data_IF_657152524624
#
_entry.id   IF_657152524624
#
_cell.length_a   1.000
_cell.length_b   1.000
_cell.length_c   1.000
_cell.angle_alpha   90.00
_cell.angle_beta   90.00
_cell.angle_gamma   90.00
#
_symmetry.space_group_name_H-M   'P 1'
#
loop_
_entity.id
_entity.type
_entity.pdbx_description
1 polymer ?
#
# COMPACT_ATOMS: atom_id res chain seq x y z
N UNK A 1 -8.65 -11.32 -10.74
CA UNK A 1 -7.63 -10.15 -10.55
C UNK A 1 -6.09 -10.12 -10.80
N UNK A 2 -5.74 -9.08 -11.17
CA UNK A 2 -4.22 -9.21 -11.64
C UNK A 2 -3.54 -7.79 -10.27
N UNK A 3 -1.97 -8.20 -10.32
CA UNK A 3 -1.68 -7.75 -9.72
C UNK A 3 -0.72 -6.23 -10.18
N UNK A 4 -0.46 -5.30 -9.70
CA UNK A 4 -0.31 -4.04 -10.57
C UNK A 4 0.44 -3.64 -8.88
N UNK A 5 2.23 -3.17 -9.93
CA UNK A 5 3.02 -2.16 -9.32
C UNK A 5 1.97 -0.87 -8.92
N UNK A 6 2.55 -0.23 -7.75
CA UNK A 6 2.31 1.22 -7.65
C UNK A 6 3.66 1.94 -7.54
N UNK A 7 3.15 2.61 -8.73
CA UNK A 7 4.24 4.32 -8.96
C UNK A 7 3.54 4.86 -7.65
N UNK A 8 2.90 5.60 -8.21
CA UNK A 8 2.59 6.58 -6.78
C UNK A 8 1.75 6.13 -5.83
N UNK A 9 2.32 7.03 -4.03
CA UNK A 9 0.99 6.46 -3.46
C UNK A 9 -0.04 7.17 -3.41
N UNK A 10 -1.14 6.01 -3.11
CA UNK A 10 -2.38 6.31 -3.06
C UNK A 10 -3.33 5.61 -2.06
N UNK A 11 -4.11 5.79 -1.56
CA UNK A 11 -5.57 5.13 -1.03
C UNK A 11 -6.54 4.94 -1.75
N UNK A 12 -6.64 3.30 -1.41
CA UNK A 12 -7.87 2.30 -2.32
C UNK A 12 -8.33 1.61 -1.22
N UNK A 13 -7.99 -0.13 -1.05
CA UNK A 13 -8.88 -0.40 0.30
C UNK A 13 -8.14 -0.69 1.38
N UNK A 14 -6.76 0.28 1.29
CA UNK A 14 -5.77 0.64 2.09
C UNK A 14 -4.88 1.60 1.33
N UNK A 15 -3.64 1.68 2.12
CA UNK A 15 -3.13 2.92 1.72
C UNK A 15 -1.68 2.22 0.82
N UNK A 16 -1.66 2.53 0.13
CA UNK A 16 -0.64 1.84 -1.06
C UNK A 16 0.70 2.77 -0.98
N UNK A 17 1.94 2.30 -0.74
CA UNK A 17 3.02 3.39 -0.63
C UNK A 17 3.56 2.94 -2.17
N UNK A 18 4.70 3.77 -2.90
CA UNK A 18 5.03 3.88 -3.57
C UNK A 18 6.33 2.45 -3.59
N UNK A 19 6.41 1.55 -5.15
CA UNK A 19 6.70 0.44 -4.80
C UNK A 19 5.61 -0.64 -4.05
N UNK A 20 4.91 -0.50 -3.54
CA UNK A 20 3.82 -2.10 -3.14
C UNK A 20 3.35 -2.74 -4.40
N UNK A 21 2.81 -3.73 -3.89
CA UNK A 21 1.73 -4.51 -4.72
C UNK A 21 0.49 -4.38 -4.46
N UNK A 22 -0.28 -3.89 -5.68
CA UNK A 22 -2.14 -4.74 -5.21
C UNK A 22 -2.35 -5.47 -6.15
N UNK A 23 -3.38 -6.31 -5.41
CA UNK A 23 -4.23 -6.86 -6.43
C UNK A 23 -5.53 -6.33 -6.40
N UNK A 24 -6.14 -6.53 -8.04
CA UNK A 24 -7.43 -5.70 -8.24
C UNK A 24 -7.84 -5.98 -9.84
N UNK A 25 -9.14 -5.44 -10.12
CA UNK A 25 -9.51 -6.19 -10.92
C UNK A 25 -9.34 -5.11 -12.37
N UNK A 26 -8.68 -5.57 -13.49
CA UNK A 26 -8.30 -4.12 -14.77
C UNK A 26 -9.49 -3.01 -14.65
N UNK A 27 -10.26 -3.69 -14.84
CA UNK A 27 -11.19 -2.26 -15.34
C UNK A 27 -11.51 -1.09 -13.86
N UNK A 28 -11.19 -1.99 -13.13
CA UNK A 28 -11.60 -0.87 -11.64
C UNK A 28 -10.51 0.27 -11.64
N UNK A 29 -8.84 -0.41 -11.84
CA UNK A 29 -7.80 0.11 -12.12
C UNK A 29 -7.11 0.81 -13.51
N UNK A 30 -8.10 0.71 -14.58
CA UNK A 30 -7.52 1.19 -15.69
C UNK A 30 -7.33 2.55 -15.28
N UNK A 31 -7.83 3.35 -14.75
CA UNK A 31 -8.03 4.98 -14.89
C UNK A 31 -7.01 5.31 -14.04
N UNK A 32 -5.94 4.33 -12.61
CA UNK A 32 -5.20 5.06 -12.45
C UNK A 32 -3.86 4.04 -13.02
N UNK A 33 -3.88 3.36 -13.53
CA UNK A 33 -3.03 2.81 -14.95
C UNK A 33 -2.83 3.58 -15.80
N UNK A 34 -3.68 4.41 -16.37
CA UNK A 34 -4.03 5.37 -16.94
C UNK A 34 -3.05 6.91 -16.51
N UNK A 35 -3.25 7.17 -15.77
CA UNK A 35 -3.06 8.25 -14.67
C UNK A 35 -1.47 8.02 -14.04
N UNK A 36 -0.85 6.80 -14.32
CA UNK A 36 0.37 6.66 -14.02
C UNK A 36 0.20 6.32 -12.50
N UNK A 37 -0.19 6.03 -12.05
CA UNK A 37 -0.51 5.42 -10.34
C UNK A 37 0.08 4.34 -10.38
N UNK A 38 -0.76 3.30 -11.08
CA UNK A 38 -0.77 1.76 -11.15
C UNK A 38 0.18 1.46 -12.41
N UNK A 39 0.91 0.18 -12.47
CA UNK A 39 1.51 -0.62 -13.53
C UNK A 39 1.06 -1.87 -13.65
N UNK A 40 0.88 -2.49 -14.83
CA UNK A 40 0.55 -3.85 -14.32
C UNK A 40 1.96 -4.81 -14.14
N UNK A 41 1.82 -5.71 -13.69
CA UNK A 41 2.95 -6.31 -12.86
C UNK A 41 3.06 -7.95 -13.73
N UNK A 42 1.94 -7.79 -14.63
CA UNK A 42 1.86 -9.00 -15.24
C UNK A 42 2.96 -9.59 -16.71
N UNK A 43 3.70 -8.39 -17.41
CA UNK A 43 4.79 -8.68 -18.03
C UNK A 43 5.98 -9.10 -17.79
N UNK A 44 6.08 -10.25 -17.16
CA UNK A 44 7.08 -11.17 -17.03
C UNK A 44 8.76 -10.17 -17.02
N UNK A 45 9.03 -10.52 -15.65
CA UNK A 45 10.44 -10.11 -14.99
C UNK A 45 10.26 -10.95 -14.12
N UNK A 46 11.48 -11.96 -13.96
CA UNK A 46 11.80 -13.01 -12.77
C UNK A 46 12.22 -11.71 -12.06
N UNK A 47 11.92 -11.00 -11.23
CA UNK A 47 12.23 -9.93 -9.93
C UNK A 47 12.51 -10.78 -8.78
N UNK A 48 13.48 -11.19 -8.94
CA UNK A 48 14.02 -11.77 -7.23
C UNK A 48 14.18 -10.50 -6.45
N UNK A 49 13.32 -11.02 -4.93
CA UNK A 49 13.67 -9.07 -4.27
C UNK A 49 12.09 -8.68 -4.36
N UNK A 50 11.46 -9.09 -4.04
CA UNK A 50 10.26 -8.54 -3.03
C UNK A 50 10.50 -8.33 -1.95
N UNK A 51 11.71 -7.80 -1.01
CA UNK A 51 11.73 -7.90 0.31
C UNK A 51 10.72 -7.34 1.31
N UNK A 52 10.34 -7.77 2.15
CA UNK A 52 9.52 -8.11 3.35
C UNK A 52 8.41 -6.70 3.51
N UNK A 53 7.62 -6.96 3.33
CA UNK A 53 6.58 -5.21 3.61
C UNK A 53 6.83 -4.59 4.30
N UNK A 54 6.82 -2.79 4.12
CA UNK A 54 7.01 -1.72 5.01
C UNK A 54 5.79 -2.23 6.03
N UNK A 55 6.94 -2.09 7.46
CA UNK A 55 6.18 -1.67 8.62
C UNK A 55 5.00 -0.96 8.42
N UNK A 56 3.83 -1.25 8.12
CA UNK A 56 2.59 -1.02 8.60
C UNK A 56 2.07 -0.76 10.08
N UNK A 57 3.34 -0.01 11.12
CA UNK A 57 3.28 -0.01 11.89
C UNK A 57 2.27 1.44 12.18
N UNK A 58 0.79 0.21 12.26
CA UNK A 58 -0.50 1.17 12.99
C UNK A 58 0.09 1.62 14.38
N UNK A 59 -0.23 3.16 14.12
CA UNK A 59 0.18 3.19 15.66
C UNK A 59 -1.22 3.10 16.78
N UNK A 60 -0.52 2.33 17.67
CA UNK A 60 -1.41 2.46 18.68
C UNK A 60 -1.60 3.75 19.28
N UNK A 61 -3.31 3.60 19.25
CA UNK A 61 -4.25 4.68 19.47
C UNK A 61 -3.59 5.85 20.23
N UNK A 62 -3.48 7.33 20.88
CA UNK A 62 -3.13 7.62 21.61
C UNK A 62 -4.15 7.54 23.23
N UNK A 63 -3.85 6.59 24.00
CA UNK A 63 -4.52 6.68 25.20
C UNK A 63 -3.82 7.94 25.78
N UNK A 64 -4.52 8.58 25.74
CA UNK A 64 -5.23 10.40 26.40
C UNK A 64 -5.59 8.79 27.68
N UNK A 65 -5.06 9.05 28.57
CA UNK A 65 -5.65 9.27 30.24
C UNK A 65 -4.92 10.28 31.17
N UNK A 66 -5.85 11.16 31.40
CA UNK A 66 -5.26 12.32 32.50
C UNK A 66 -5.55 11.64 33.80
N UNK A 67 -4.40 11.98 34.55
CA UNK A 67 -3.49 11.78 36.05
C UNK A 67 -4.74 12.17 37.22
N UNK A 68 -4.26 12.23 38.07
CA UNK A 68 -2.82 12.32 38.67
C UNK A 68 -2.24 11.42 40.30
N UNK A 69 -1.46 11.26 40.55
CA UNK A 69 -1.01 10.73 42.14
C UNK A 69 0.43 11.11 42.78
N UNK A 70 0.13 11.76 43.31
CA UNK A 70 1.83 11.95 44.14
C UNK A 70 1.42 11.22 45.35
N UNK A 71 2.54 10.45 45.94
CA UNK A 71 2.99 10.03 47.41
C UNK A 71 4.17 9.50 47.47
#
# INVERSE_FOLDING_TARGET
MMKYEVLRRHIGDKQYEQGDEREAVAADVAHLVKAGVLREAGEKKPRGKAEPAPKNKAEPAPANKAGPGRG
#
